data_IF_753742324647
#
_entry.id   IF_753742324647
#
_cell.length_a   1.000
_cell.length_b   1.000
_cell.length_c   1.000
_cell.angle_alpha   90.00
_cell.angle_beta   90.00
_cell.angle_gamma   90.00
#
_symmetry.space_group_name_H-M   'P 1'
#
loop_
_entity.id
_entity.type
_entity.pdbx_description
1 polymer ?
#
# COMPACT_ATOMS: atom_id res chain seq x y z
N UNK A 1 -2.04 -6.07 -6.05
CA UNK A 1 -1.03 -6.89 -7.33
C UNK A 1 -1.50 -8.10 -7.62
N UNK A 2 -0.44 -9.15 -6.47
CA UNK A 2 -0.44 -10.80 -7.29
C UNK A 2 -1.75 -11.17 -7.82
N UNK A 3 -3.28 -11.09 -7.45
CA UNK A 3 -4.37 -11.53 -7.27
C UNK A 3 -4.77 -11.23 -8.79
N UNK A 4 -4.37 -9.47 -8.63
CA UNK A 4 -4.95 -9.24 -10.48
C UNK A 4 -4.16 -9.49 -11.27
N UNK A 5 -3.24 -9.97 -11.11
CA UNK A 5 -1.62 -10.52 -12.52
C UNK A 5 -2.09 -11.88 -12.56
N UNK A 6 -3.05 -12.68 -11.51
CA UNK A 6 -3.41 -13.94 -12.36
C UNK A 6 -4.54 -13.49 -12.94
N UNK A 7 -5.87 -13.00 -12.34
CA UNK A 7 -6.82 -12.80 -13.10
C UNK A 7 -6.46 -11.77 -14.00
N UNK A 8 -5.87 -10.87 -14.82
CA UNK A 8 -5.19 -10.45 -16.21
C UNK A 8 -4.76 -11.91 -16.70
N UNK A 9 -3.90 -12.83 -16.75
CA UNK A 9 -3.26 -14.36 -17.11
C UNK A 9 -4.81 -14.73 -17.42
N UNK A 10 -5.29 -15.36 -16.38
CA UNK A 10 -6.18 -16.08 -16.54
C UNK A 10 -8.11 -15.77 -17.22
N UNK A 11 -7.44 -14.25 -17.41
CA UNK A 11 -9.13 -13.27 -18.08
C UNK A 11 -10.15 -13.59 -17.30
N UNK A 12 -10.16 -13.31 -15.86
CA UNK A 12 -11.08 -13.52 -15.06
C UNK A 12 -11.11 -12.33 -14.23
N UNK A 13 -12.73 -11.74 -14.06
CA UNK A 13 -13.00 -10.94 -13.18
C UNK A 13 -12.93 -10.88 -12.22
N UNK A 14 -12.48 -9.44 -11.31
CA UNK A 14 -11.64 -9.64 -10.25
C UNK A 14 -12.45 -8.00 -9.63
N UNK A 15 -12.88 -8.58 -7.74
CA UNK A 15 -13.62 -7.30 -7.13
C UNK A 15 -12.62 -7.29 -6.44
N UNK A 16 -12.07 -6.00 -6.31
CA UNK A 16 -11.15 -5.62 -5.17
C UNK A 16 -11.50 -4.74 -4.04
N UNK A 17 -11.48 -4.38 -2.75
CA UNK A 17 -12.01 -3.37 -2.30
C UNK A 17 -11.01 -3.42 -0.54
N UNK A 18 -11.17 -2.35 -0.64
CA UNK A 18 -10.00 -1.57 0.73
C UNK A 18 -11.05 -0.94 1.62
N UNK A 19 -10.74 -0.96 3.32
CA UNK A 19 -11.14 -0.32 4.00
C UNK A 19 -9.50 0.52 4.84
N UNK A 20 -9.78 1.79 5.26
CA UNK A 20 -9.12 2.62 5.74
C UNK A 20 -10.06 3.05 7.13
N UNK A 21 -10.17 2.91 8.04
CA UNK A 21 -10.59 3.62 9.28
C UNK A 21 -12.58 3.76 8.94
N UNK A 22 -13.05 4.94 8.83
CA UNK A 22 -14.34 4.82 7.95
C UNK A 22 -14.29 5.34 6.43
N UNK A 23 -13.32 5.19 5.93
CA UNK A 23 -13.22 5.35 4.53
C UNK A 23 -13.15 3.49 3.87
N UNK A 24 -14.03 3.84 2.59
CA UNK A 24 -13.93 2.72 1.91
C UNK A 24 -13.61 3.00 0.39
N UNK A 25 -13.18 1.96 -0.45
CA UNK A 25 -12.84 1.93 -1.44
C UNK A 25 -13.49 0.41 -2.14
N UNK A 26 -13.95 0.64 -3.58
CA UNK A 26 -14.09 -1.00 -4.23
C UNK A 26 -13.72 -0.52 -5.58
N UNK A 27 -12.88 -1.43 -6.21
CA UNK A 27 -12.57 -1.07 -7.63
C UNK A 27 -12.78 -2.83 -8.55
N UNK A 28 -13.87 -2.49 -10.00
CA UNK A 28 -14.03 -3.63 -10.52
C UNK A 28 -13.07 -3.75 -11.66
N UNK A 29 -12.65 -4.80 -12.01
CA UNK A 29 -11.95 -5.28 -13.09
C UNK A 29 -12.56 -6.29 -14.16
N UNK A 30 -13.11 -5.99 -15.16
CA UNK A 30 -13.37 -6.54 -15.92
C UNK A 30 -12.63 -6.97 -17.51
N UNK A 31 -11.93 -8.44 -17.33
CA UNK A 31 -11.28 -8.91 -18.71
C UNK A 31 -11.95 -7.95 -20.29
N UNK A 32 -10.79 -6.70 -20.58
CA UNK A 32 -10.86 -6.50 -21.92
C UNK A 32 -11.99 -5.27 -22.22
N UNK A 33 -12.25 -4.87 -20.98
CA UNK A 33 -13.24 -3.71 -20.66
C UNK A 33 -12.27 -2.39 -19.96
N UNK A 34 -11.48 -3.03 -18.86
CA UNK A 34 -11.05 -1.79 -17.45
C UNK A 34 -9.93 -1.96 -17.54
N UNK A 35 -9.17 -1.80 -17.19
CA UNK A 35 -7.73 -1.24 -16.54
C UNK A 35 -7.38 -2.00 -15.38
N UNK A 36 -6.25 -2.94 -15.54
CA UNK A 36 -6.09 -3.75 -13.93
C UNK A 36 -5.89 -2.76 -12.77
N UNK A 37 -5.99 -3.57 -11.51
CA UNK A 37 -5.84 -2.72 -9.93
C UNK A 37 -4.31 -2.21 -10.09
N UNK A 38 -3.08 -3.22 -11.39
CA UNK A 38 -2.14 -2.80 -10.70
C UNK A 38 -1.62 -1.63 -12.07
N UNK A 39 -2.17 -1.47 -12.97
CA UNK A 39 -2.20 -0.26 -14.10
C UNK A 39 -2.42 1.62 -12.95
N UNK A 40 -2.64 1.28 -11.81
CA UNK A 40 -2.43 2.54 -11.41
C UNK A 40 -1.51 2.28 -10.46
N UNK A 41 -0.44 3.45 -9.38
CA UNK A 41 0.12 3.38 -8.59
C UNK A 41 -0.53 4.26 -6.94
N UNK A 42 -0.76 3.45 -6.27
CA UNK A 42 -1.09 3.71 -4.89
C UNK A 42 0.13 5.09 -4.67
N UNK A 43 -0.09 6.16 -3.92
CA UNK A 43 0.69 6.52 -3.06
C UNK A 43 1.65 5.45 -2.38
N UNK A 44 3.18 5.70 -2.38
CA UNK A 44 3.95 4.79 -0.92
C UNK A 44 3.36 5.00 0.46
N UNK A 45 3.95 4.72 0.99
CA UNK A 45 3.67 4.94 2.32
C UNK A 45 4.96 5.98 3.25
N UNK A 46 4.44 7.00 3.51
CA UNK A 46 5.52 7.81 3.97
C UNK A 46 6.51 7.26 4.52
N UNK A 47 8.00 7.68 4.75
CA UNK A 47 8.90 6.98 5.12
C UNK A 47 9.85 8.31 6.18
N UNK A 48 10.23 7.81 7.25
CA UNK A 48 11.02 8.72 8.16
C UNK A 48 12.53 8.67 7.45
N UNK A 49 12.87 9.68 7.27
CA UNK A 49 14.85 9.66 7.02
C UNK A 49 15.29 9.44 7.95
N UNK A 50 16.29 8.55 7.41
CA UNK A 50 17.55 7.77 8.53
C UNK A 50 17.98 8.89 9.86
N UNK A 51 18.09 9.62 9.27
CA UNK A 51 19.09 11.07 9.97
C UNK A 51 17.95 11.40 11.07
N UNK A 52 16.62 11.97 10.46
CA UNK A 52 15.76 12.01 11.90
C UNK A 52 15.19 10.59 12.58
N UNK A 53 15.70 9.49 12.61
CA UNK A 53 15.14 8.36 12.94
C UNK A 53 16.35 8.34 13.99
N UNK A 54 18.00 8.43 13.44
CA UNK A 54 19.28 7.87 14.25
C UNK A 54 19.46 9.63 15.19
N UNK A 55 19.74 10.87 14.90
CA UNK A 55 20.44 11.90 14.95
C UNK A 55 19.30 12.76 15.71
N UNK A 56 18.39 13.65 15.01
CA UNK A 56 17.75 14.00 15.15
C UNK A 56 15.90 13.62 14.82
N UNK A 57 15.32 12.86 16.31
CA UNK A 57 14.00 13.05 16.32
C UNK A 57 13.60 13.76 17.08
N UNK A 58 12.03 14.50 16.32
CA UNK A 58 11.70 15.84 16.38
C UNK A 58 10.08 15.45 16.70
N UNK A 59 9.51 14.22 16.60
CA UNK A 59 8.21 13.53 16.79
C UNK A 59 8.22 12.69 17.40
N UNK A 60 7.09 11.93 17.79
CA UNK A 60 7.15 10.65 18.49
C UNK A 60 6.84 9.14 17.71
N UNK A 61 6.47 9.74 16.40
CA UNK A 61 6.69 8.54 15.64
C UNK A 61 7.77 8.20 14.99
N UNK A 62 9.07 9.10 15.18
CA UNK A 62 10.56 9.00 14.61
C UNK A 62 10.76 7.97 16.03
N UNK A 63 10.65 8.25 17.34
CA UNK A 63 11.09 7.67 18.49
C UNK A 63 10.74 6.19 18.46
N UNK A 64 9.40 5.69 17.98
CA UNK A 64 8.51 4.72 18.13
C UNK A 64 9.01 3.77 17.10
N UNK A 65 9.38 4.42 15.76
CA UNK A 65 10.04 3.74 14.80
C UNK A 65 11.05 3.08 15.29
N UNK A 66 12.22 4.00 15.35
CA UNK A 66 13.83 3.58 16.50
C UNK A 66 13.14 2.54 17.34
N UNK A 67 12.53 2.48 18.47
CA UNK A 67 12.56 1.31 19.62
C UNK A 67 11.96 0.02 18.69
N UNK A 68 11.21 0.14 17.45
CA UNK A 68 11.13 -1.13 16.83
C UNK A 68 11.79 -1.46 16.14
N UNK A 69 12.88 -0.81 15.54
CA UNK A 69 13.98 -1.59 14.88
C UNK A 69 14.94 -1.41 15.68
N UNK A 70 15.01 -1.32 16.98
CA UNK A 70 16.12 -1.95 17.77
C UNK A 70 15.59 -2.79 18.98
N UNK A 71 14.11 -3.09 18.66
CA UNK A 71 13.96 -4.66 19.32
C UNK A 71 13.58 -5.35 17.96
N UNK A 72 13.80 -5.46 16.86
CA UNK A 72 13.64 -6.54 16.68
C UNK A 72 15.18 -7.12 15.86
#
# INVERSE_FOLDING_TARGET
EYMDRRCVYYRKPLVDSGTLGTKASVQVVVPHVTESYSSTRDPPDPSIPMCLLHNFPNLIEHTIQWARDNFA
#
